data_IF_182158925194
#
_entry.id   IF_182158925194
#
_cell.length_a   1.000
_cell.length_b   1.000
_cell.length_c   1.000
_cell.angle_alpha   90.00
_cell.angle_beta   90.00
_cell.angle_gamma   90.00
#
_symmetry.space_group_name_H-M   'P 1'
#
loop_
_entity.id
_entity.type
_entity.pdbx_description
1 polymer ?
#
# COMPACT_ATOMS: atom_id res chain seq x y z
N UNK A 1 -42.32 58.18 65.02
CA UNK A 1 -44.00 58.68 65.74
C UNK A 1 -43.70 60.41 66.49
N UNK A 2 -44.45 60.89 66.38
CA UNK A 2 -44.39 62.40 67.16
C UNK A 2 -45.01 62.50 68.51
N UNK A 3 -44.63 61.73 69.54
CA UNK A 3 -44.95 61.30 70.77
C UNK A 3 -44.09 62.13 71.97
N UNK A 4 -43.09 62.79 71.77
CA UNK A 4 -42.26 62.94 72.90
C UNK A 4 -41.55 64.60 72.19
N UNK A 5 -41.85 65.71 71.89
CA UNK A 5 -43.14 66.00 72.85
C UNK A 5 -44.06 66.11 71.62
N UNK A 6 -45.43 65.73 71.82
CA UNK A 6 -46.51 65.95 71.45
C UNK A 6 -47.71 67.14 71.33
N UNK A 7 -47.45 67.97 69.76
CA UNK A 7 -47.91 69.09 69.71
C UNK A 7 -49.12 69.43 70.56
N UNK A 8 -49.14 70.69 71.10
CA UNK A 8 -50.83 70.91 71.78
C UNK A 8 -50.95 72.66 71.72
N UNK A 9 -52.05 72.66 71.50
CA UNK A 9 -52.56 74.49 71.80
C UNK A 9 -52.34 75.27 70.42
N UNK A 10 -52.56 74.64 69.36
CA UNK A 10 -52.32 74.96 68.33
C UNK A 10 -50.24 75.30 67.38
N UNK A 11 -49.65 74.37 68.56
CA UNK A 11 -48.40 74.19 68.30
C UNK A 11 -47.87 73.55 66.79
N UNK A 12 -46.68 74.10 66.31
CA UNK A 12 -45.90 73.31 64.96
C UNK A 12 -46.40 71.81 64.91
N UNK A 13 -47.51 71.23 63.99
CA UNK A 13 -46.64 69.83 63.62
C UNK A 13 -45.67 69.76 63.27
N UNK A 14 -44.96 68.35 63.84
CA UNK A 14 -43.56 67.64 63.68
C UNK A 14 -43.53 67.30 61.71
N UNK A 15 -41.88 67.98 61.80
CA UNK A 15 -41.81 67.79 60.38
C UNK A 15 -40.44 67.37 59.99
N UNK A 16 -40.79 66.35 58.94
CA UNK A 16 -40.58 64.91 58.83
C UNK A 16 -41.20 63.74 58.93
N UNK A 17 -40.75 62.68 57.67
CA UNK A 17 -41.62 61.76 57.63
C UNK A 17 -41.45 61.34 58.81
N UNK A 18 -42.61 60.56 59.04
CA UNK A 18 -43.20 59.18 60.59
C UNK A 18 -42.62 57.53 60.16
N UNK A 19 -42.11 57.42 58.80
CA UNK A 19 -42.13 56.32 58.47
C UNK A 19 -40.50 56.38 57.63
N UNK A 20 -39.41 55.50 58.43
CA UNK A 20 -37.87 55.07 57.47
C UNK A 20 -38.38 53.58 57.28
N UNK A 21 -37.73 53.49 55.91
CA UNK A 21 -37.94 52.43 55.37
C UNK A 21 -36.26 52.43 54.40
N UNK A 22 -35.37 51.04 55.25
CA UNK A 22 -34.01 51.10 54.67
C UNK A 22 -34.46 49.30 53.81
N UNK A 23 -33.27 49.31 52.75
CA UNK A 23 -33.30 47.97 52.08
C UNK A 23 -32.89 47.08 53.14
N UNK A 24 -33.22 45.45 53.20
CA UNK A 24 -32.18 44.31 53.55
C UNK A 24 -32.12 43.81 52.73
N UNK A 25 -31.37 42.26 53.50
CA UNK A 25 -31.23 41.77 51.80
C UNK A 25 -31.16 42.21 50.73
N UNK A 26 -30.06 43.10 50.31
CA UNK A 26 -29.53 43.47 48.75
C UNK A 26 -28.78 42.56 48.05
N UNK A 27 -28.49 41.28 48.96
CA UNK A 27 -27.60 40.50 48.01
C UNK A 27 -28.15 40.02 46.75
N UNK A 28 -27.78 40.13 45.58
CA UNK A 28 -28.46 39.52 44.21
C UNK A 28 -28.34 37.99 44.62
N UNK A 29 -29.68 37.25 44.09
CA UNK A 29 -29.56 36.29 43.77
C UNK A 29 -29.22 35.29 43.05
N UNK A 30 -28.38 34.27 43.51
CA UNK A 30 -27.25 33.31 42.63
C UNK A 30 -28.54 33.39 41.27
N UNK A 31 -27.76 32.93 40.33
CA UNK A 31 -27.90 32.66 38.67
C UNK A 31 -27.39 31.70 38.27
N UNK A 32 -27.73 30.50 38.17
CA UNK A 32 -27.12 29.21 37.76
C UNK A 32 -27.00 29.77 36.38
N UNK A 33 -25.78 29.12 35.56
CA UNK A 33 -25.32 29.29 34.34
C UNK A 33 -25.93 27.92 33.08
N UNK A 34 -26.22 28.54 32.17
CA UNK A 34 -27.05 28.02 30.93
C UNK A 34 -26.05 28.33 29.65
N UNK A 35 -25.81 27.13 29.27
CA UNK A 35 -24.82 26.41 27.73
C UNK A 35 -25.75 27.23 26.37
N UNK A 36 -24.59 27.98 26.20
CA UNK A 36 -25.32 28.27 24.90
C UNK A 36 -25.67 27.26 23.74
N UNK A 37 -26.39 27.76 22.90
CA UNK A 37 -26.22 27.31 21.68
C UNK A 37 -25.27 26.69 20.79
N UNK A 38 -25.22 25.38 20.84
CA UNK A 38 -23.88 24.58 20.15
C UNK A 38 -23.28 25.07 18.77
N UNK A 39 -21.72 25.44 18.96
CA UNK A 39 -21.15 26.51 17.66
C UNK A 39 -21.51 24.99 16.16
N UNK A 40 -20.79 25.37 15.32
CA UNK A 40 -20.65 24.83 14.08
C UNK A 40 -19.93 23.38 14.37
N UNK A 41 -20.40 22.66 14.09
CA UNK A 41 -19.69 21.11 13.46
C UNK A 41 -17.79 22.13 12.84
N UNK A 42 -16.50 21.60 13.45
CA UNK A 42 -15.23 21.78 12.96
C UNK A 42 -14.91 20.63 11.84
N UNK A 43 -14.10 21.00 10.92
CA UNK A 43 -13.62 20.04 9.96
C UNK A 43 -12.89 18.46 10.32
N UNK A 44 -13.45 17.78 9.74
CA UNK A 44 -13.49 16.21 9.57
C UNK A 44 -11.92 16.44 9.90
N UNK A 45 -11.56 15.19 10.63
CA UNK A 45 -10.00 14.92 10.96
C UNK A 45 -9.27 14.42 10.21
N UNK A 46 -10.15 13.94 9.06
CA UNK A 46 -9.51 13.12 8.23
C UNK A 46 -10.60 12.76 6.71
N UNK A 47 -9.98 12.97 5.40
CA UNK A 47 -11.00 13.12 4.39
C UNK A 47 -11.15 12.00 4.13
N UNK A 48 -11.14 10.76 4.66
CA UNK A 48 -11.83 9.31 4.40
C UNK A 48 -10.97 8.42 5.22
N UNK A 49 -11.62 7.28 5.64
CA UNK A 49 -11.36 6.11 6.36
C UNK A 49 -12.05 6.40 7.78
N UNK A 50 -13.02 7.29 7.70
CA UNK A 50 -13.58 7.29 9.14
C UNK A 50 -13.19 8.36 10.04
N UNK A 51 -13.28 9.42 10.14
CA UNK A 51 -12.74 10.78 10.50
C UNK A 51 -13.40 10.97 12.10
N UNK A 52 -13.50 11.89 12.98
CA UNK A 52 -13.86 12.47 13.44
C UNK A 52 -14.04 14.31 13.61
N UNK A 53 -15.55 14.71 13.88
CA UNK A 53 -15.61 16.56 13.99
C UNK A 53 -16.38 16.90 14.83
N UNK A 54 -15.74 17.91 15.94
CA UNK A 54 -15.88 18.44 17.05
C UNK A 54 -16.54 19.49 17.13
N UNK A 55 -18.16 19.86 17.57
CA UNK A 55 -18.26 20.74 18.06
C UNK A 55 -18.28 21.31 19.68
N UNK A 56 -18.50 23.27 19.97
CA UNK A 56 -18.41 23.23 21.27
C UNK A 56 -19.41 24.12 21.72
N UNK A 57 -19.72 24.15 22.79
CA UNK A 57 -20.63 25.27 23.81
C UNK A 57 -19.82 25.84 25.10
N UNK A 58 -20.59 27.07 24.89
CA UNK A 58 -19.91 27.60 26.24
C UNK A 58 -21.39 28.27 27.59
N UNK A 59 -20.52 27.90 28.97
CA UNK A 59 -21.85 28.24 29.93
C UNK A 59 -21.76 29.94 29.93
N UNK A 60 -22.43 30.03 29.18
CA UNK A 60 -22.62 31.94 29.12
C UNK A 60 -24.01 32.30 28.51
N UNK A 61 -25.13 31.12 28.83
CA UNK A 61 -26.11 31.72 28.46
C UNK A 61 -27.40 31.11 29.29
N UNK A 62 -27.43 31.94 30.37
CA UNK A 62 -26.53 32.77 31.14
C UNK A 62 -25.29 32.50 31.71
N UNK A 63 -24.39 33.20 31.71
CA UNK A 63 -23.40 32.53 32.80
C UNK A 63 -23.60 32.66 34.28
N UNK A 64 -23.07 31.86 34.92
CA UNK A 64 -23.22 31.62 36.57
C UNK A 64 -22.95 33.46 37.11
N UNK A 65 -24.09 33.90 37.95
CA UNK A 65 -23.55 34.89 38.50
C UNK A 65 -23.65 34.92 40.20
N UNK A 66 -23.24 35.54 41.00
CA UNK A 66 -23.98 35.31 42.22
C UNK A 66 -24.10 34.34 43.16
N UNK A 67 -22.69 33.51 42.94
CA UNK A 67 -22.55 32.10 43.46
C UNK A 67 -23.24 30.92 42.96
N UNK A 68 -24.14 31.66 41.81
CA UNK A 68 -24.97 30.43 40.86
C UNK A 68 -24.20 29.07 40.42
N UNK A 69 -24.62 28.10 40.12
CA UNK A 69 -24.19 26.75 39.76
C UNK A 69 -23.49 27.05 38.52
N UNK A 70 -22.48 25.97 37.70
CA UNK A 70 -22.15 26.00 36.61
C UNK A 70 -22.97 25.09 35.92
N UNK A 71 -22.62 25.13 34.69
CA UNK A 71 -23.72 24.31 33.60
C UNK A 71 -23.34 22.59 33.69
N UNK A 72 -24.34 22.34 33.61
CA UNK A 72 -24.18 20.74 34.12
C UNK A 72 -24.14 19.79 32.56
N UNK A 73 -23.39 19.31 32.44
CA UNK A 73 -22.83 18.16 31.22
C UNK A 73 -21.27 18.76 30.08
N UNK A 74 -21.34 18.46 28.94
CA UNK A 74 -20.48 18.33 28.72
C UNK A 74 -20.08 19.53 28.00
N UNK A 75 -19.42 20.27 27.62
CA UNK A 75 -18.82 21.39 26.49
C UNK A 75 -18.36 21.40 24.88
N UNK A 76 -18.23 19.69 24.83
CA UNK A 76 -18.19 19.38 24.07
C UNK A 76 -18.75 18.14 23.36
N UNK A 77 -19.08 17.56 21.74
CA UNK A 77 -19.38 16.74 21.39
C UNK A 77 -18.84 16.31 20.17
N UNK A 78 -18.58 15.36 19.76
CA UNK A 78 -17.99 14.59 18.95
C UNK A 78 -18.92 13.79 17.71
N UNK A 79 -19.12 14.05 16.63
CA UNK A 79 -19.51 12.95 15.52
C UNK A 79 -18.43 12.09 14.18
N UNK A 80 -18.61 11.19 14.50
CA UNK A 80 -18.41 10.36 13.20
C UNK A 80 -18.38 11.12 11.56
N UNK A 81 -17.34 11.13 10.80
CA UNK A 81 -17.67 12.02 9.47
C UNK A 81 -16.41 11.01 8.47
N UNK A 82 -16.99 11.26 6.92
CA UNK A 82 -15.83 11.04 6.09
C UNK A 82 -15.57 9.44 6.40
N UNK A 83 -16.82 8.90 6.75
CA UNK A 83 -16.67 7.02 6.55
C UNK A 83 -16.30 6.00 4.89
N UNK A 84 -16.02 6.99 4.09
CA UNK A 84 -15.65 6.60 2.83
C UNK A 84 -14.64 5.91 2.73
N UNK A 85 -14.14 4.56 2.33
CA UNK A 85 -12.91 4.09 2.07
C UNK A 85 -11.47 5.02 1.66
N UNK A 86 -10.79 4.87 1.76
CA UNK A 86 -9.26 5.59 1.14
C UNK A 86 -8.83 4.63 0.16
N UNK A 87 -8.73 5.28 -1.10
CA UNK A 87 -7.81 4.75 -2.48
C UNK A 87 -6.31 5.67 -1.79
N UNK A 88 -6.28 4.49 -2.22
CA UNK A 88 -4.71 4.35 -2.14
C UNK A 88 -3.74 4.15 -3.44
N UNK A 89 -2.94 5.25 -3.98
CA UNK A 89 -2.36 5.11 -5.05
C UNK A 89 -1.07 3.75 -4.42
N UNK A 90 -0.57 2.70 -5.75
CA UNK A 90 0.86 2.51 -5.25
C UNK A 90 1.88 2.91 -4.89
N UNK A 91 3.13 3.33 -4.43
CA UNK A 91 4.48 3.70 -4.41
C UNK A 91 5.47 2.45 -4.63
N UNK A 92 6.37 2.84 -5.01
CA UNK A 92 7.85 2.41 -5.20
C UNK A 92 8.27 2.06 -4.04
N UNK A 93 8.63 0.85 -3.44
CA UNK A 93 9.44 0.70 -2.38
C UNK A 93 10.85 1.37 -2.63
N UNK A 94 11.97 1.80 -1.59
CA UNK A 94 13.37 1.65 -2.05
C UNK A 94 13.83 0.81 -2.31
N UNK A 95 15.07 1.24 -3.43
CA UNK A 95 15.52 -0.04 -4.29
C UNK A 95 16.34 -0.65 -3.47
N UNK A 96 16.48 -1.87 -3.59
CA UNK A 96 17.14 -2.97 -2.72
C UNK A 96 18.74 -2.62 -3.47
N UNK A 97 19.85 -3.30 -2.15
CA UNK A 97 21.11 -3.09 -2.66
C UNK A 97 21.61 -3.87 -4.18
N UNK A 98 22.50 -3.19 -4.82
CA UNK A 98 22.87 -4.21 -5.93
C UNK A 98 23.39 -5.46 -5.24
N UNK A 99 23.55 -6.61 -6.31
CA UNK A 99 24.08 -7.55 -6.24
C UNK A 99 25.15 -7.74 -6.70
N UNK A 100 25.65 -8.76 -5.56
CA UNK A 100 26.94 -8.76 -6.42
C UNK A 100 27.45 -8.93 -8.25
N UNK A 101 28.58 -8.44 -8.35
CA UNK A 101 28.80 -8.86 -10.10
C UNK A 101 29.00 -10.21 -10.15
N UNK A 102 28.21 -10.06 -11.65
CA UNK A 102 28.01 -11.99 -12.31
C UNK A 102 29.08 -12.29 -12.50
N UNK A 103 30.38 -12.16 -12.13
CA UNK A 103 31.56 -12.25 -13.07
C UNK A 103 32.59 -11.56 -12.19
N UNK A 104 33.69 -12.10 -12.12
CA UNK A 104 34.70 -11.69 -11.30
C UNK A 104 35.55 -10.95 -12.33
N UNK A 105 35.67 -11.10 -13.42
CA UNK A 105 36.76 -10.12 -14.67
C UNK A 105 35.57 -10.42 -16.12
N UNK A 106 35.62 -9.87 -17.43
CA UNK A 106 35.53 -9.95 -18.04
C UNK A 106 34.34 -9.38 -18.78
N UNK A 107 33.79 -8.43 -17.86
CA UNK A 107 32.50 -7.70 -17.96
C UNK A 107 31.50 -8.52 -17.56
N UNK A 108 31.28 -7.92 -16.10
CA UNK A 108 29.54 -8.58 -15.60
C UNK A 108 28.05 -8.03 -15.56
N UNK A 109 27.19 -8.13 -14.70
CA UNK A 109 26.15 -7.16 -14.58
C UNK A 109 25.90 -7.36 -12.89
N UNK A 110 25.84 -6.39 -12.33
CA UNK A 110 24.68 -6.26 -11.37
C UNK A 110 23.42 -5.68 -11.38
N UNK A 111 22.15 -6.55 -10.75
CA UNK A 111 20.82 -6.48 -11.07
C UNK A 111 20.34 -5.46 -9.49
N UNK A 112 19.16 -4.59 -9.02
CA UNK A 112 18.32 -4.62 -8.09
C UNK A 112 17.03 -4.67 -8.40
N UNK A 113 16.55 -4.69 -7.34
CA UNK A 113 14.65 -4.94 -7.67
C UNK A 113 14.06 -3.72 -6.39
N UNK A 114 12.97 -3.06 -7.00
CA UNK A 114 12.14 -2.58 -5.68
C UNK A 114 10.37 -3.63 -6.60
N UNK A 115 9.80 -3.12 -5.45
CA UNK A 115 8.21 -3.44 -5.21
C UNK A 115 7.45 -2.39 -5.03
N UNK A 116 6.15 -2.77 -5.50
CA UNK A 116 5.42 -1.97 -5.50
C UNK A 116 4.38 -1.79 -4.45
N UNK A 117 4.75 -1.78 -2.89
CA UNK A 117 3.90 -2.01 -2.06
C UNK A 117 4.31 -0.89 -0.92
N UNK A 118 4.81 0.31 -1.06
CA UNK A 118 5.68 1.42 -0.28
C UNK A 118 4.43 2.40 -0.47
N UNK A 119 3.14 2.86 -0.21
CA UNK A 119 2.38 1.87 -0.29
C UNK A 119 1.74 0.86 -1.14
N UNK A 120 1.29 -0.44 -0.63
CA UNK A 120 0.46 -1.25 -1.58
C UNK A 120 -1.02 -0.72 -2.61
N UNK A 121 -1.63 -0.23 -3.96
CA UNK A 121 -2.53 -0.04 -4.37
C UNK A 121 -3.96 -0.58 -3.68
N UNK A 122 -4.51 0.20 -3.03
CA UNK A 122 -5.92 -0.11 -2.44
C UNK A 122 -6.65 0.21 -2.78
N UNK A 123 -8.04 -0.62 -2.44
CA UNK A 123 -9.89 0.35 -2.50
C UNK A 123 -9.98 1.46 -4.04
N UNK A 124 -8.99 0.57 -5.24
CA UNK A 124 -9.01 1.02 -6.39
C UNK A 124 -8.04 1.90 -7.00
N UNK A 125 -7.11 1.91 -6.39
CA UNK A 125 -5.85 3.10 -6.33
C UNK A 125 -4.59 2.36 -7.39
N UNK A 126 -4.19 3.36 -8.11
CA UNK A 126 -3.22 2.80 -9.37
C UNK A 126 -2.53 2.25 -9.23
N UNK A 127 -1.82 1.27 -9.70
CA UNK A 127 -0.24 0.58 -10.09
C UNK A 127 0.93 1.62 -9.93
N UNK A 128 1.71 0.90 -9.89
CA UNK A 128 3.16 2.01 -10.18
C UNK A 128 3.85 1.27 -11.80
N UNK A 129 4.08 2.58 -11.85
CA UNK A 129 3.97 2.63 -13.63
C UNK A 129 5.48 1.85 -13.87
N UNK A 130 6.02 1.02 -14.52
CA UNK A 130 7.23 0.71 -15.15
C UNK A 130 7.14 -0.82 -15.48
N UNK A 131 7.24 -1.51 -16.62
CA UNK A 131 7.23 -2.71 -17.05
C UNK A 131 8.06 -3.55 -16.39
N UNK A 132 7.07 -4.65 -16.06
CA UNK A 132 7.81 -6.64 -16.55
C UNK A 132 7.05 -7.25 -15.57
N UNK A 133 6.11 -6.58 -14.64
CA UNK A 133 5.23 -7.78 -13.83
C UNK A 133 4.69 -6.28 -13.00
N UNK A 134 3.24 -7.14 -12.64
CA UNK A 134 2.32 -6.52 -11.37
C UNK A 134 3.25 -6.16 -10.12
N UNK A 135 3.86 -5.26 -9.98
CA UNK A 135 4.11 -5.01 -8.76
C UNK A 135 6.02 -5.15 -8.41
N UNK A 136 6.42 -5.86 -9.29
CA UNK A 136 8.22 -5.64 -9.39
C UNK A 136 8.85 -4.80 -10.06
N UNK A 137 9.58 -4.22 -10.19
CA UNK A 137 10.17 -3.30 -11.38
C UNK A 137 12.08 -3.50 -11.23
N UNK A 138 13.11 -3.98 -11.77
CA UNK A 138 14.77 -4.31 -11.54
C UNK A 138 15.25 -3.75 -12.68
N UNK A 139 16.46 -3.01 -12.41
CA UNK A 139 17.58 -2.34 -12.83
C UNK A 139 19.20 -2.93 -12.50
N UNK A 140 19.56 -2.49 -13.75
CA UNK A 140 20.83 -3.22 -14.25
C UNK A 140 21.91 -2.26 -14.60
N UNK A 141 23.27 -2.78 -14.34
CA UNK A 141 24.25 -1.89 -14.55
C UNK A 141 25.51 -2.45 -14.99
N UNK A 142 26.43 -2.42 -15.92
CA UNK A 142 27.51 -3.13 -15.83
C UNK A 142 28.78 -3.47 -14.78
N UNK A 143 29.47 -4.11 -14.54
CA UNK A 143 30.39 -4.33 -13.47
C UNK A 143 31.49 -4.97 -13.96
N UNK A 144 32.97 -4.77 -13.43
CA UNK A 144 34.24 -4.80 -13.76
C UNK A 144 34.39 -5.62 -15.05
N UNK A 145 34.84 -4.33 -15.74
CA UNK A 145 35.51 -4.04 -17.30
C UNK A 145 36.53 -4.94 -17.51
N UNK A 146 37.56 -5.16 -16.54
CA UNK A 146 38.92 -5.58 -17.16
C UNK A 146 39.03 -6.88 -17.39
N UNK A 147 40.12 -7.35 -18.53
CA UNK A 147 39.99 -8.81 -18.91
C UNK A 147 40.21 -9.74 -17.93
N UNK A 148 40.21 -10.78 -18.24
CA UNK A 148 40.51 -11.63 -17.26
C UNK A 148 41.99 -12.35 -17.27
N UNK A 149 42.76 -12.63 -16.49
CA UNK A 149 43.81 -13.02 -16.65
C UNK A 149 43.83 -13.86 -17.31
N UNK A 150 44.94 -14.26 -18.74
CA UNK A 150 45.13 -15.34 -19.48
C UNK A 150 45.83 -16.51 -19.06
N UNK A 151 45.06 -17.75 -18.74
CA UNK A 151 46.42 -19.16 -18.67
C UNK A 151 46.31 -19.40 -20.28
N UNK A 152 47.35 -19.35 -21.03
CA UNK A 152 47.63 -19.20 -22.14
C UNK A 152 47.34 -18.73 -23.46
N UNK A 153 47.49 -18.28 -24.41
CA UNK A 153 47.08 -18.00 -25.38
C UNK A 153 45.62 -19.25 -26.01
N UNK A 154 44.45 -18.46 -25.99
CA UNK A 154 43.38 -19.45 -27.04
C UNK A 154 42.51 -20.00 -26.26
N UNK A 155 42.37 -20.28 -25.00
CA UNK A 155 41.21 -21.07 -24.09
C UNK A 155 41.26 -20.48 -22.95
N UNK A 156 39.81 -20.15 -22.80
CA UNK A 156 38.79 -19.52 -21.77
C UNK A 156 38.20 -20.33 -21.06
N UNK A 157 38.75 -21.00 -19.88
CA UNK A 157 37.42 -21.98 -19.07
C UNK A 157 37.13 -20.81 -18.38
N UNK A 158 35.62 -20.87 -18.35
CA UNK A 158 34.76 -20.23 -17.88
C UNK A 158 34.49 -21.26 -17.23
N UNK A 159 34.77 -21.18 -15.82
CA UNK A 159 34.17 -21.97 -14.11
C UNK A 159 33.27 -21.08 -13.69
N UNK A 160 32.22 -22.00 -14.27
CA UNK A 160 30.55 -21.67 -13.86
C UNK A 160 30.36 -22.62 -12.38
N UNK A 161 29.32 -22.20 -11.33
CA UNK A 161 29.60 -22.61 -10.39
C UNK A 161 28.54 -23.71 -10.48
N UNK A 162 28.28 -24.37 -9.50
CA UNK A 162 27.77 -25.72 -9.33
C UNK A 162 25.67 -25.15 -9.63
N UNK A 163 25.52 -26.01 -10.87
CA UNK A 163 23.95 -25.58 -11.36
C UNK A 163 24.18 -24.61 -12.50
N UNK A 164 25.52 -24.32 -13.33
CA UNK A 164 25.60 -23.42 -14.08
C UNK A 164 26.54 -23.75 -15.43
N UNK A 165 25.96 -23.34 -16.46
CA UNK A 165 26.67 -23.66 -17.57
C UNK A 165 27.03 -22.75 -19.22
N UNK A 166 27.82 -23.22 -20.06
CA UNK A 166 28.15 -21.73 -20.71
C UNK A 166 27.33 -22.08 -21.93
N UNK A 167 26.57 -21.17 -22.50
CA UNK A 167 25.97 -21.34 -23.39
C UNK A 167 26.27 -20.62 -25.20
N UNK A 168 27.62 -21.15 -25.01
CA UNK A 168 28.20 -20.76 -26.45
C UNK A 168 29.83 -21.68 -26.39
N UNK A 169 30.06 -22.82 -27.41
CA UNK A 169 31.11 -23.22 -27.42
C UNK A 169 32.36 -21.57 -27.65
N UNK A 170 33.18 -21.31 -26.73
CA UNK A 170 33.70 -20.12 -26.57
C UNK A 170 32.82 -18.90 -25.82
N UNK A 171 32.10 -18.85 -25.55
CA UNK A 171 31.05 -17.96 -25.12
C UNK A 171 31.12 -17.39 -23.26
N UNK A 172 31.27 -16.49 -22.96
CA UNK A 172 31.54 -16.08 -22.14
C UNK A 172 30.35 -15.78 -20.51
N UNK A 173 29.31 -15.91 -21.09
CA UNK A 173 28.04 -16.22 -20.13
C UNK A 173 27.55 -17.53 -20.10
N UNK A 174 27.93 -17.68 -18.09
CA UNK A 174 26.95 -18.79 -17.60
C UNK A 174 25.69 -18.14 -17.68
N UNK A 175 24.79 -19.37 -17.27
CA UNK A 175 23.10 -19.41 -17.15
C UNK A 175 22.79 -20.47 -15.96
N UNK A 176 21.75 -20.24 -15.15
CA UNK A 176 21.20 -21.35 -14.72
C UNK A 176 21.10 -22.79 -15.49
N UNK A 177 21.24 -23.92 -14.91
CA UNK A 177 21.24 -25.37 -15.83
C UNK A 177 19.64 -25.33 -15.73
N UNK A 178 18.63 -24.50 -15.11
CA UNK A 178 17.41 -24.20 -15.62
C UNK A 178 16.96 -23.78 -16.59
N UNK A 179 17.90 -23.09 -17.12
CA UNK A 179 17.67 -22.50 -18.55
C UNK A 179 18.60 -23.08 -19.81
N UNK A 180 18.90 -24.55 -19.48
CA UNK A 180 19.32 -25.46 -20.40
C UNK A 180 18.17 -25.27 -21.54
N UNK A 181 18.53 -25.85 -22.75
CA UNK A 181 17.42 -26.40 -23.51
C UNK A 181 16.94 -28.03 -23.08
N UNK A 182 16.05 -27.87 -22.39
CA UNK A 182 15.32 -28.82 -21.70
C UNK A 182 13.65 -29.12 -22.50
N UNK A 183 13.66 -30.27 -22.89
CA UNK A 183 12.18 -29.95 -23.06
C UNK A 183 10.64 -29.72 -22.61
N UNK A 184 10.89 -29.04 -21.81
CA UNK A 184 9.79 -28.58 -21.14
C UNK A 184 9.66 -27.48 -21.26
N UNK A 185 7.95 -26.95 -21.25
CA UNK A 185 7.03 -26.03 -21.84
C UNK A 185 6.78 -24.81 -21.08
N UNK A 186 8.37 -24.56 -20.80
CA UNK A 186 8.02 -23.40 -19.40
C UNK A 186 8.16 -22.08 -20.34
N UNK A 187 6.92 -21.73 -21.05
CA UNK A 187 6.65 -20.25 -21.61
C UNK A 187 6.41 -19.12 -20.82
N UNK A 188 7.05 -18.75 -20.07
CA UNK A 188 6.91 -17.47 -18.78
C UNK A 188 8.30 -16.30 -19.49
N UNK A 189 9.50 -16.42 -19.98
CA UNK A 189 10.04 -15.97 -20.57
C UNK A 189 11.47 -16.01 -21.78
N UNK A 190 10.93 -16.64 -22.97
CA UNK A 190 11.65 -16.88 -24.12
C UNK A 190 13.07 -17.45 -24.02
N UNK A 191 13.59 -17.74 -23.05
CA UNK A 191 14.86 -17.88 -22.48
C UNK A 191 15.64 -19.33 -23.43
N UNK A 192 14.83 -20.24 -23.76
CA UNK A 192 15.35 -21.66 -24.21
C UNK A 192 15.07 -21.95 -25.54
N UNK A 193 14.50 -20.95 -25.98
CA UNK A 193 13.95 -21.89 -27.38
C UNK A 193 14.85 -21.45 -28.71
N UNK A 194 15.70 -20.44 -28.47
CA UNK A 194 16.51 -19.97 -29.74
C UNK A 194 17.49 -20.14 -30.00
N UNK A 195 17.76 -20.42 -31.22
CA UNK A 195 18.74 -21.03 -31.96
C UNK A 195 20.40 -20.55 -31.65
N UNK A 196 21.29 -21.58 -30.60
CA UNK A 196 22.52 -20.76 -30.11
C UNK A 196 22.24 -19.68 -29.19
N UNK A 197 21.53 -19.62 -28.28
CA UNK A 197 21.08 -19.66 -26.91
C UNK A 197 21.07 -20.92 -26.19
N UNK A 198 21.99 -21.30 -24.72
CA UNK A 198 21.83 -22.26 -24.11
C UNK A 198 22.53 -22.95 -24.66
N UNK A 199 22.89 -23.34 -25.84
CA UNK A 199 23.31 -24.82 -26.47
C UNK A 199 22.54 -25.42 -26.95
N UNK A 200 21.47 -24.42 -27.12
CA UNK A 200 20.52 -25.31 -28.33
C UNK A 200 20.69 -25.18 -29.63
N UNK A 201 21.04 -26.48 -30.61
CA UNK A 201 21.19 -26.57 -31.88
C UNK A 201 19.71 -27.01 -32.31
N UNK A 202 19.87 -26.69 -33.76
CA UNK A 202 18.72 -27.30 -34.35
C UNK A 202 18.04 -28.46 -33.91
N UNK A 203 19.08 -28.73 -34.15
CA UNK A 203 18.48 -30.95 -34.02
C UNK A 203 17.95 -31.33 -32.43
N UNK A 204 18.50 -30.32 -31.43
CA UNK A 204 17.67 -30.38 -29.84
C UNK A 204 16.72 -30.21 -30.57
N UNK A 205 16.46 -28.85 -30.67
CA UNK A 205 14.71 -28.38 -30.86
C UNK A 205 14.00 -29.41 -31.85
N UNK A 206 14.54 -29.39 -32.89
CA UNK A 206 13.14 -30.41 -33.53
C UNK A 206 13.30 -31.92 -32.60
N UNK A 207 14.13 -32.21 -32.13
CA UNK A 207 13.86 -33.48 -31.36
C UNK A 207 12.90 -33.32 -30.08
N UNK A 208 13.02 -32.30 -29.40
CA UNK A 208 12.23 -31.57 -28.78
C UNK A 208 10.69 -31.56 -28.99
N UNK A 209 10.30 -30.88 -30.45
CA UNK A 209 9.36 -30.67 -31.04
C UNK A 209 8.39 -32.34 -31.19
N UNK A 210 9.02 -33.24 -31.33
CA UNK A 210 8.58 -34.97 -31.87
C UNK A 210 8.51 -35.08 -30.46
N UNK A 211 9.24 -35.15 -29.31
CA UNK A 211 8.82 -35.25 -27.62
C UNK A 211 7.54 -35.43 -27.45
N UNK A 212 7.29 -33.96 -27.47
CA UNK A 212 6.07 -33.45 -27.44
C UNK A 212 5.11 -33.28 -28.27
N UNK A 213 5.48 -33.79 -29.39
CA UNK A 213 4.34 -34.62 -30.30
C UNK A 213 3.93 -35.95 -30.05
N UNK A 214 3.78 -36.17 -28.63
CA UNK A 214 3.74 -37.74 -28.63
C UNK A 214 2.16 -37.92 -28.52
N UNK A 215 1.09 -37.58 -29.51
CA UNK A 215 0.24 -38.89 -29.88
C UNK A 215 -0.30 -38.71 -31.13
N UNK A 216 0.58 -39.60 -31.87
CA UNK A 216 0.05 -40.10 -33.17
C UNK A 216 0.49 -41.19 -33.47
N UNK A 217 0.27 -42.38 -32.74
CA UNK A 217 0.50 -43.85 -32.53
C UNK A 217 1.04 -44.37 -34.22
N UNK A 218 2.64 -45.32 -33.80
CA UNK A 218 2.74 -45.67 -34.89
C UNK A 218 3.72 -47.10 -34.05
N UNK A 219 3.16 -47.70 -33.08
CA UNK A 219 3.53 -48.81 -32.66
C UNK A 219 3.45 -49.95 -33.84
N UNK A 220 4.73 -51.00 -34.01
CA UNK A 220 4.63 -51.50 -35.49
C UNK A 220 3.64 -52.69 -35.01
N UNK A 221 2.76 -52.42 -34.22
CA UNK A 221 1.17 -53.33 -34.34
C UNK A 221 0.38 -52.55 -35.06
N UNK A 222 0.31 -51.63 -35.64
CA UNK A 222 -1.06 -50.83 -36.95
C UNK A 222 -0.33 -50.89 -37.71
N UNK A 223 0.86 -50.99 -37.84
CA UNK A 223 1.50 -51.30 -39.90
C UNK A 223 0.89 -52.83 -39.81
N UNK A 224 0.83 -53.66 -39.19
CA UNK A 224 0.54 -55.20 -39.07
C UNK A 224 -1.02 -55.61 -39.20
N UNK A 225 -1.74 -54.23 -38.54
CA UNK A 225 -3.13 -54.03 -38.86
C UNK A 225 -3.59 -53.44 -40.46
N UNK A 226 -2.81 -52.59 -40.91
CA UNK A 226 -3.32 -52.24 -42.29
C UNK A 226 -3.04 -52.88 -43.77
N UNK A 227 -2.29 -53.78 -43.15
CA UNK A 227 -1.43 -55.09 -44.17
C UNK A 227 -3.15 -56.20 -44.27
N UNK A 228 -3.50 -56.63 -42.95
CA UNK A 228 -4.30 -57.49 -43.23
C UNK A 228 -5.98 -57.30 -44.01
N UNK A 229 -5.98 -55.42 -43.20
CA UNK A 229 -7.46 -54.85 -43.84
C UNK A 229 -6.89 -54.63 -45.51
N UNK A 230 -5.88 -54.82 -45.69
CA UNK A 230 -5.43 -54.42 -47.43
C UNK A 230 -5.62 -55.95 -48.00
N UNK A 231 -5.55 -57.05 -47.20
CA UNK A 231 -5.73 -58.32 -47.31
C UNK A 231 -6.90 -58.63 -47.94
N UNK A 232 -7.98 -58.78 -46.64
CA UNK A 232 -9.44 -58.62 -46.63
C UNK A 232 -10.14 -58.39 -47.60
N UNK A 233 -9.59 -56.80 -48.28
CA UNK A 233 -9.89 -56.00 -49.08
C UNK A 233 -9.62 -56.71 -51.04
N UNK A 234 -9.46 -57.81 -50.69
CA UNK A 234 -8.62 -58.49 -51.87
C UNK A 234 -9.19 -59.85 -52.26
N UNK A 235 -9.86 -60.02 -51.50
CA UNK A 235 -10.44 -61.22 -51.21
C UNK A 235 -12.00 -61.14 -51.69
N UNK A 236 -13.08 -60.50 -51.59
CA UNK A 236 -14.04 -60.41 -51.68
C UNK A 236 -14.25 -59.21 -53.13
#
# INVERSE_FOLDING_TARGET
>A
SCSNPTPQYGGRSCSGSSTSSQACYTQSCPIDGGFSNWGSWGTCSVTCGGGTQVRTRSCSNPAPQYGGANCAGSPSQNKTCNTNVCIIDGAWSQWGSWSTCSVTCGGGKQSRSRACIDPPPANGGKDCVGMHSPGMHSDYKLCISQRCPATAPGVYIQLCPEGWFTCKSGGITCIQNVFKCDCSFDCDDGSDETIGYAGCSTAVITQCAENNSGKLLTSPITVFCLLLVMLYQQTH
#
